data_IF_574067067332
#
_entry.id   IF_574067067332
#
_cell.length_a   1.000
_cell.length_b   1.000
_cell.length_c   1.000
_cell.angle_alpha   90.00
_cell.angle_beta   90.00
_cell.angle_gamma   90.00
#
_symmetry.space_group_name_H-M   'P 1'
#
loop_
_entity.id
_entity.type
_entity.pdbx_description
1 polymer ?
#
# COMPACT_ATOMS: atom_id res chain seq x y z
N UNK A 1 -57.44 43.52 38.65
CA UNK A 1 -57.29 43.45 36.60
C UNK A 1 -55.49 42.68 36.42
N UNK A 2 -54.78 44.19 36.87
CA UNK A 2 -53.49 43.98 36.43
C UNK A 2 -52.38 42.40 36.82
N UNK A 3 -52.76 42.24 38.23
CA UNK A 3 -52.22 41.30 38.47
C UNK A 3 -52.52 39.63 37.61
N UNK A 4 -53.92 39.42 37.07
CA UNK A 4 -54.54 38.12 36.43
C UNK A 4 -53.51 38.21 34.95
N UNK A 5 -52.99 39.65 34.28
CA UNK A 5 -52.57 39.69 33.07
C UNK A 5 -51.44 39.64 33.12
N UNK A 6 -50.50 39.58 34.25
CA UNK A 6 -49.14 39.48 34.16
C UNK A 6 -48.96 37.97 34.25
N UNK A 7 -50.25 37.03 35.37
CA UNK A 7 -50.10 35.75 35.27
C UNK A 7 -50.43 34.87 34.21
N UNK A 8 -51.14 35.24 32.85
CA UNK A 8 -51.40 34.87 31.65
C UNK A 8 -50.39 35.04 30.81
N UNK A 9 -49.53 36.18 30.87
CA UNK A 9 -48.53 36.66 30.12
C UNK A 9 -47.29 36.16 30.64
N UNK A 10 -47.29 35.39 31.73
CA UNK A 10 -46.29 34.57 32.25
C UNK A 10 -46.25 32.98 31.82
N UNK A 11 -47.09 32.52 32.29
CA UNK A 11 -47.59 31.39 31.38
C UNK A 11 -47.91 30.78 29.93
N UNK A 12 -47.87 31.88 28.72
CA UNK A 12 -48.00 31.73 27.55
C UNK A 12 -46.49 31.76 27.16
N UNK A 13 -45.25 32.38 27.96
CA UNK A 13 -44.12 32.44 27.44
C UNK A 13 -43.74 30.97 28.02
N UNK A 14 -44.16 30.24 29.07
CA UNK A 14 -43.80 28.80 29.06
C UNK A 14 -43.94 28.04 28.09
N UNK A 15 -44.46 28.17 27.09
CA UNK A 15 -45.66 27.19 26.65
C UNK A 15 -45.06 27.31 25.28
N UNK A 16 -44.21 28.82 24.85
CA UNK A 16 -43.69 29.31 23.63
C UNK A 16 -42.17 28.44 23.63
N UNK A 17 -41.62 27.82 24.66
CA UNK A 17 -40.05 27.59 24.91
C UNK A 17 -40.22 25.87 24.66
N UNK A 18 -41.58 25.22 24.50
CA UNK A 18 -41.55 23.80 24.30
C UNK A 18 -41.96 23.13 22.63
N UNK A 19 -42.06 23.87 21.62
CA UNK A 19 -42.12 23.78 20.70
C UNK A 19 -41.21 23.89 19.81
N UNK A 20 -39.92 24.61 20.30
CA UNK A 20 -38.67 24.40 18.96
C UNK A 20 -37.71 23.41 19.21
N UNK A 21 -37.95 21.97 19.80
CA UNK A 21 -36.89 21.41 19.58
C UNK A 21 -37.36 20.00 19.08
N UNK A 22 -38.41 19.67 18.11
CA UNK A 22 -38.80 18.55 17.59
C UNK A 22 -38.77 18.12 16.18
N UNK A 23 -37.87 18.37 15.65
CA UNK A 23 -37.15 17.92 14.29
C UNK A 23 -35.94 16.59 14.88
N UNK A 24 -36.41 15.26 15.26
CA UNK A 24 -35.48 14.32 15.89
C UNK A 24 -34.71 14.51 14.79
N UNK A 25 -33.17 14.48 15.09
CA UNK A 25 -32.08 14.28 14.38
C UNK A 25 -32.55 13.59 13.00
N UNK A 26 -32.43 13.14 11.96
CA UNK A 26 -32.64 12.06 11.14
C UNK A 26 -31.21 11.78 11.60
N UNK A 27 -30.97 10.56 11.75
CA UNK A 27 -30.04 9.78 11.84
C UNK A 27 -30.01 9.06 10.60
N UNK A 28 -28.95 9.63 9.56
CA UNK A 28 -28.53 8.52 8.30
C UNK A 28 -28.23 7.23 8.80
N UNK A 29 -29.55 6.61 8.40
CA UNK A 29 -29.02 4.83 8.88
C UNK A 29 -28.21 4.76 7.18
N UNK A 30 -27.19 4.41 7.92
CA UNK A 30 -26.22 3.85 6.71
C UNK A 30 -27.08 2.08 6.39
N UNK A 31 -27.48 2.12 5.46
CA UNK A 31 -28.47 1.02 5.11
C UNK A 31 -26.78 0.03 4.42
N UNK A 32 -26.56 -0.69 5.22
CA UNK A 32 -25.59 -1.82 5.47
C UNK A 32 -25.96 -2.84 3.57
N UNK A 33 -25.80 -2.12 2.49
CA UNK A 33 -26.15 -2.87 1.40
C UNK A 33 -24.86 -3.57 1.05
N UNK A 34 -24.71 -4.82 1.00
CA UNK A 34 -23.48 -6.43 0.49
C UNK A 34 -22.99 -4.90 -0.64
N UNK A 35 -21.71 -5.47 0.06
CA UNK A 35 -20.57 -5.55 -1.15
C UNK A 35 -20.57 -6.00 -2.41
N UNK A 36 -21.35 -5.83 -3.34
CA UNK A 36 -21.88 -6.89 -4.47
C UNK A 36 -20.59 -6.29 -5.42
N UNK A 37 -19.59 -5.89 -5.48
CA UNK A 37 -18.56 -5.42 -6.28
C UNK A 37 -17.46 -6.89 -6.18
N UNK A 38 -17.24 -7.03 -7.21
CA UNK A 38 -16.39 -8.20 -7.23
C UNK A 38 -14.75 -8.21 -7.37
N UNK A 39 -13.67 -8.58 -7.10
CA UNK A 39 -12.64 -8.61 -7.67
C UNK A 39 -11.87 -9.87 -7.96
N UNK A 40 -11.41 -10.04 -9.11
CA UNK A 40 -10.89 -10.99 -9.20
C UNK A 40 -9.10 -11.21 -9.77
N UNK A 41 -8.37 -11.84 -9.16
CA UNK A 41 -6.63 -12.34 -9.51
C UNK A 41 -6.30 -13.05 -10.81
N UNK A 42 -5.51 -13.07 -11.67
CA UNK A 42 -5.35 -13.60 -13.10
C UNK A 42 -4.71 -14.99 -12.30
N UNK A 43 -4.14 -15.62 -11.33
CA UNK A 43 -4.01 -16.68 -10.67
C UNK A 43 -4.01 -16.16 -9.44
N UNK A 44 -4.34 -17.62 -8.27
CA UNK A 44 -4.35 -18.06 -6.81
C UNK A 44 -3.19 -17.55 -6.30
N UNK A 45 -1.52 -18.35 -7.30
CA UNK A 45 -0.75 -18.98 -6.79
C UNK A 45 0.58 -18.08 -7.60
N UNK A 46 1.61 -17.68 -7.66
CA UNK A 46 2.55 -17.30 -8.03
C UNK A 46 4.31 -17.17 -7.99
N UNK A 47 4.88 -17.45 -8.41
CA UNK A 47 6.11 -17.15 -8.25
C UNK A 47 7.09 -16.19 -9.33
N UNK A 48 7.72 -15.83 -8.82
CA UNK A 48 7.91 -14.46 -9.16
C UNK A 48 9.45 -14.79 -10.04
N UNK A 49 9.87 -14.36 -11.47
CA UNK A 49 11.13 -14.69 -12.37
C UNK A 49 11.76 -13.53 -12.81
N UNK A 50 12.99 -13.63 -12.27
CA UNK A 50 13.84 -12.62 -12.41
C UNK A 50 14.07 -12.31 -14.12
N UNK A 51 14.50 -13.36 -14.46
CA UNK A 51 13.96 -13.66 -16.23
C UNK A 51 13.14 -13.12 -17.13
N UNK A 52 11.90 -12.09 -16.03
CA UNK A 52 10.48 -12.22 -16.57
C UNK A 52 10.06 -10.35 -16.58
N UNK A 53 11.00 -9.78 -15.72
CA UNK A 53 11.21 -8.55 -15.06
C UNK A 53 9.98 -8.03 -15.04
N UNK A 54 9.87 -8.00 -16.55
CA UNK A 54 9.09 -6.58 -17.60
C UNK A 54 7.92 -7.57 -17.61
N UNK A 55 7.69 -8.86 -17.53
CA UNK A 55 6.34 -9.00 -18.34
C UNK A 55 5.37 -8.72 -16.99
N UNK A 56 3.93 -9.05 -17.49
CA UNK A 56 2.88 -8.89 -16.77
C UNK A 56 2.81 -10.50 -15.54
N UNK A 57 3.07 -10.01 -14.47
CA UNK A 57 2.95 -11.54 -13.27
C UNK A 57 1.62 -11.65 -13.01
N UNK A 58 0.95 -10.62 -12.59
CA UNK A 58 -0.45 -10.61 -11.75
C UNK A 58 -1.34 -9.43 -12.41
N UNK A 59 -2.67 -9.95 -12.80
CA UNK A 59 -3.17 -8.79 -13.37
C UNK A 59 -4.65 -8.93 -12.00
N UNK A 60 -5.22 -7.71 -11.54
CA UNK A 60 -6.36 -7.57 -11.44
C UNK A 60 -7.44 -7.47 -11.69
N UNK A 61 -8.82 -7.58 -11.90
CA UNK A 61 -9.86 -6.81 -12.63
C UNK A 61 -10.89 -6.94 -11.54
N UNK A 62 -12.18 -5.54 -11.90
CA UNK A 62 -13.25 -5.80 -10.93
C UNK A 62 -14.30 -5.54 -11.96
N UNK A 63 -15.72 -5.78 -10.99
CA UNK A 63 -17.35 -5.28 -11.31
C UNK A 63 -17.55 -3.27 -11.07
N UNK A 64 -18.09 -3.21 -12.07
CA UNK A 64 -18.36 -1.69 -12.04
C UNK A 64 -19.04 -1.48 -10.49
N UNK A 65 -19.19 -0.27 -9.87
CA UNK A 65 -20.48 -0.53 -8.27
C UNK A 65 -21.38 -0.86 -8.73
N UNK A 66 -21.89 -1.33 -7.26
CA UNK A 66 -22.77 -2.00 -6.95
C UNK A 66 -24.47 -0.36 -6.94
N UNK A 67 -23.51 0.44 -5.90
CA UNK A 67 -24.32 1.47 -5.92
C UNK A 67 -25.14 2.47 -6.90
N UNK A 68 -26.50 2.49 -6.62
CA UNK A 68 -26.82 3.41 -6.96
C UNK A 68 -26.21 4.93 -7.90
N UNK A 69 -25.02 4.89 -9.04
CA UNK A 69 -25.11 5.91 -9.56
C UNK A 69 -25.67 6.38 -10.66
N UNK A 70 -25.51 8.08 -10.34
CA UNK A 70 -26.78 8.92 -11.28
C UNK A 70 -25.67 9.35 -12.79
N UNK A 71 -25.93 9.62 -13.46
CA UNK A 71 -24.95 9.97 -14.98
C UNK A 71 -24.01 11.00 -15.31
N UNK A 72 -24.39 12.33 -13.70
CA UNK A 72 -23.45 13.00 -13.14
C UNK A 72 -22.31 12.41 -12.40
N UNK A 73 -22.31 11.23 -11.54
CA UNK A 73 -21.95 10.93 -10.37
C UNK A 73 -20.52 10.51 -11.08
N UNK A 74 -19.23 11.26 -10.38
CA UNK A 74 -17.95 10.50 -10.81
C UNK A 74 -18.10 9.20 -9.56
N UNK A 75 -17.50 7.99 -10.33
CA UNK A 75 -16.96 6.82 -10.05
C UNK A 75 -15.17 6.87 -10.27
N UNK A 76 -14.60 6.94 -8.94
CA UNK A 76 -13.16 6.20 -8.79
C UNK A 76 -12.65 5.09 -8.02
N UNK A 77 -11.90 4.31 -8.23
CA UNK A 77 -11.65 3.45 -7.68
C UNK A 77 -9.99 3.00 -7.54
N UNK A 78 -9.37 2.79 -6.16
CA UNK A 78 -8.11 2.77 -5.84
C UNK A 78 -7.60 0.99 -5.67
N UNK A 79 -6.79 0.85 -5.66
CA UNK A 79 -6.53 -0.36 -5.06
C UNK A 79 -4.84 -0.33 -4.50
N UNK A 80 -4.93 -1.70 -3.22
CA UNK A 80 -3.83 -1.48 -2.76
C UNK A 80 -3.55 -2.89 -2.11
N UNK A 81 -2.23 -3.13 -1.98
CA UNK A 81 -1.68 -4.84 -1.51
C UNK A 81 -1.34 -4.81 0.11
N UNK A 82 -1.53 -6.02 0.63
CA UNK A 82 -1.23 -6.09 2.11
C UNK A 82 -1.08 -7.71 1.94
N UNK A 83 0.18 -7.74 3.03
CA UNK A 83 0.26 -9.30 3.66
C UNK A 83 -0.80 -9.56 4.46
N UNK A 84 -1.51 -10.71 4.32
CA UNK A 84 -2.92 -10.93 5.08
C UNK A 84 -2.60 -10.98 6.29
N UNK A 85 -1.49 -11.66 7.25
CA UNK A 85 -0.94 -12.10 8.20
C UNK A 85 -0.55 -10.51 9.27
N UNK A 86 0.01 -9.77 8.54
CA UNK A 86 0.70 -8.24 9.06
C UNK A 86 -0.22 -6.89 8.06
N UNK A 87 -1.32 -6.49 8.21
CA UNK A 87 -1.82 -5.62 6.93
C UNK A 87 -1.02 -4.30 7.14
N UNK A 88 -0.65 -4.23 8.50
CA UNK A 88 -0.58 -2.48 9.54
C UNK A 88 0.85 -2.59 8.98
N UNK A 89 1.49 -3.78 8.99
CA UNK A 89 3.04 -3.19 8.88
C UNK A 89 3.58 -3.12 7.56
N UNK A 90 2.79 -4.31 6.47
CA UNK A 90 3.14 -4.77 5.14
C UNK A 90 1.89 -4.17 4.37
N UNK A 91 2.37 -3.04 4.04
CA UNK A 91 1.42 -3.09 2.99
C UNK A 91 1.59 -1.51 2.09
N UNK A 92 0.84 -1.21 0.74
CA UNK A 92 0.87 -0.17 -0.10
C UNK A 92 0.76 0.64 0.19
N UNK A 93 0.73 1.96 0.18
CA UNK A 93 0.06 2.79 -0.18
C UNK A 93 -1.17 2.58 -1.33
N UNK A 94 -2.12 3.35 -1.71
CA UNK A 94 -3.43 3.05 -2.45
C UNK A 94 -3.07 3.14 -4.12
N UNK A 95 -2.82 2.39 -4.99
CA UNK A 95 -3.02 2.98 -6.28
C UNK A 95 -3.93 3.35 -6.59
N UNK A 96 -4.34 4.85 -6.97
CA UNK A 96 -5.71 5.82 -7.87
C UNK A 96 -5.32 5.05 -9.08
N UNK A 97 -6.51 4.62 -9.72
CA UNK A 97 -7.02 3.52 -10.73
C UNK A 97 -8.14 4.99 -11.63
N UNK A 98 -8.45 5.77 -11.20
CA UNK A 98 -9.71 6.64 -11.47
C UNK A 98 -10.44 5.90 -12.17
N UNK A 99 -10.90 5.62 -13.29
CA UNK A 99 -12.06 5.14 -13.56
C UNK A 99 -11.82 3.45 -14.22
N UNK A 100 -10.62 3.24 -14.31
CA UNK A 100 -10.23 2.23 -14.70
C UNK A 100 -10.49 1.14 -13.65
N UNK A 101 -10.63 -0.19 -14.26
CA UNK A 101 -11.22 -1.56 -13.33
C UNK A 101 -10.16 -2.64 -13.51
N UNK A 102 -9.08 -2.43 -14.20
CA UNK A 102 -8.03 -3.25 -13.98
C UNK A 102 -6.56 -2.54 -13.89
N UNK A 103 -5.99 -3.13 -12.52
CA UNK A 103 -4.50 -3.10 -12.78
C UNK A 103 -3.59 -4.38 -12.82
N UNK A 104 -2.38 -4.28 -13.62
CA UNK A 104 -1.48 -5.20 -13.41
C UNK A 104 -0.46 -5.14 -12.73
N UNK A 105 0.56 -5.79 -12.10
CA UNK A 105 2.03 -5.64 -11.83
C UNK A 105 3.03 -7.10 -13.09
N UNK A 106 4.03 -6.04 -12.71
CA UNK A 106 5.27 -6.92 -13.69
C UNK A 106 5.92 -7.75 -12.32
N UNK A 107 6.53 -8.98 -12.88
CA UNK A 107 7.27 -9.38 -12.18
C UNK A 107 8.12 -8.66 -11.28
N UNK A 108 8.96 -7.90 -12.05
CA UNK A 108 9.93 -6.75 -11.24
C UNK A 108 9.10 -5.60 -10.17
N UNK A 109 8.30 -5.00 -10.56
CA UNK A 109 6.85 -3.88 -9.64
C UNK A 109 6.54 -5.20 -8.61
N UNK A 110 6.27 -5.89 -8.55
CA UNK A 110 5.43 -6.91 -7.35
C UNK A 110 6.80 -7.44 -6.48
N UNK A 111 7.90 -8.03 -6.69
CA UNK A 111 9.00 -8.23 -6.25
C UNK A 111 9.49 -7.22 -5.60
N UNK A 112 9.64 -5.83 -5.90
CA UNK A 112 10.04 -4.88 -4.84
C UNK A 112 9.13 -4.53 -4.07
N UNK A 113 7.59 -4.51 -4.16
CA UNK A 113 6.54 -4.67 -3.07
C UNK A 113 6.96 -6.00 -2.12
N UNK A 114 6.69 -6.95 -2.51
CA UNK A 114 6.85 -7.98 -1.29
C UNK A 114 8.05 -8.86 -0.97
N UNK A 115 9.49 -8.02 -1.58
CA UNK A 115 10.92 -8.25 -0.79
C UNK A 115 11.22 -7.10 0.39
N UNK A 116 10.11 -6.47 0.60
CA UNK A 116 10.18 -5.45 1.72
C UNK A 116 9.71 -6.16 2.79
N UNK A 117 8.81 -7.37 2.33
CA UNK A 117 8.12 -8.10 3.83
C UNK A 117 8.81 -9.43 3.82
N UNK A 118 8.79 -10.06 3.29
CA UNK A 118 9.86 -11.25 3.16
C UNK A 118 11.17 -11.87 2.19
N UNK A 119 11.93 -12.49 2.97
CA UNK A 119 12.76 -12.60 2.20
C UNK A 119 13.16 -13.28 0.79
N UNK A 120 13.82 -13.33 -0.39
CA UNK A 120 13.63 -14.12 -1.77
C UNK A 120 13.56 -15.39 -1.45
N UNK A 121 12.77 -15.91 -2.08
CA UNK A 121 12.46 -17.31 -2.24
C UNK A 121 11.15 -17.76 -0.80
N UNK A 122 10.42 -17.39 0.19
CA UNK A 122 9.81 -17.27 1.20
C UNK A 122 8.27 -16.86 0.34
N UNK A 123 7.41 -17.89 0.59
CA UNK A 123 6.05 -18.05 0.15
C UNK A 123 5.20 -16.54 1.14
N UNK A 124 4.69 -15.78 0.75
CA UNK A 124 3.74 -14.58 1.45
C UNK A 124 2.04 -14.05 0.94
N UNK A 125 1.30 -14.94 1.77
CA UNK A 125 -0.41 -14.90 1.12
C UNK A 125 -0.20 -12.90 1.16
N UNK A 126 -1.16 -12.85 0.18
CA UNK A 126 -1.38 -11.40 -0.11
C UNK A 126 -2.79 -11.01 -0.19
N UNK A 127 -3.49 -10.00 0.09
CA UNK A 127 -4.86 -9.92 -0.42
C UNK A 127 -4.48 -8.31 -1.28
N UNK A 128 -5.45 -8.49 -1.78
CA UNK A 128 -5.49 -7.20 -3.02
C UNK A 128 -6.56 -6.80 -2.59
N UNK A 129 -6.98 -5.37 -2.22
CA UNK A 129 -8.28 -4.51 -1.94
C UNK A 129 -8.79 -3.70 -3.24
N UNK A 130 -9.45 -3.43 -3.71
CA UNK A 130 -9.77 -2.59 -4.01
C UNK A 130 -11.11 -1.73 -3.07
N UNK A 131 -10.90 -0.38 -3.48
CA UNK A 131 -12.26 0.49 -2.89
C UNK A 131 -12.81 1.41 -4.07
N UNK A 132 -14.29 1.21 -4.05
CA UNK A 132 -14.94 2.14 -4.96
C UNK A 132 -15.32 3.15 -4.42
N UNK A 133 -14.86 4.83 -4.94
CA UNK A 133 -15.77 6.08 -3.69
C UNK A 133 -16.69 6.27 -5.23
N UNK A 134 -17.44 6.41 -4.87
CA UNK A 134 -18.69 7.77 -5.71
C UNK A 134 -18.90 8.87 -5.35
N UNK A 135 -18.26 9.63 -6.33
CA UNK A 135 -18.16 11.32 -5.77
C UNK A 135 -20.07 12.13 -6.22
N UNK A 136 -20.38 12.20 -5.31
CA UNK A 136 -21.92 12.92 -5.52
C UNK A 136 -21.86 14.44 -5.20
N UNK A 137 -22.64 14.74 -5.28
CA UNK A 137 -22.58 16.49 -5.44
C UNK A 137 -23.62 16.76 -4.23
N UNK A 138 -24.70 15.95 -3.59
CA UNK A 138 -25.73 16.17 -2.65
C UNK A 138 -25.76 15.26 -1.17
N UNK A 139 -25.29 13.76 -1.51
CA UNK A 139 -25.34 12.95 -0.68
C UNK A 139 -24.12 12.18 -0.50
N UNK A 140 -23.60 11.73 0.73
CA UNK A 140 -22.75 10.78 0.87
C UNK A 140 -22.99 8.60 0.28
N UNK A 141 -21.84 8.40 -0.26
CA UNK A 141 -22.89 7.40 -0.88
C UNK A 141 -21.23 6.80 -0.47
N UNK A 142 -21.51 5.85 0.91
CA UNK A 142 -20.85 4.58 1.41
C UNK A 142 -19.74 4.07 0.31
N UNK A 143 -18.62 3.94 0.43
CA UNK A 143 -17.48 3.57 -0.58
C UNK A 143 -17.87 1.53 -0.41
N UNK A 144 -17.66 1.63 -1.83
CA UNK A 144 -17.68 -0.17 -1.88
C UNK A 144 -16.19 -1.00 -2.05
N UNK A 145 -16.13 -1.91 -1.16
CA UNK A 145 -15.03 -2.19 -1.09
C UNK A 145 -14.68 -3.97 -1.10
N UNK A 146 -13.64 -4.55 -2.11
CA UNK A 146 -13.72 -6.36 -2.42
C UNK A 146 -12.01 -6.75 -1.96
N UNK A 147 -11.94 -7.95 -2.00
CA UNK A 147 -10.98 -8.02 -1.50
C UNK A 147 -11.16 -9.70 -2.14
N UNK A 148 -9.31 -10.21 -2.64
CA UNK A 148 -8.91 -11.73 -2.98
C UNK A 148 -7.61 -11.84 -2.54
N UNK A 149 -7.38 -13.01 -2.37
CA UNK A 149 -6.37 -13.16 -2.09
C UNK A 149 -5.35 -14.11 -2.89
N UNK A 150 -4.15 -14.39 -2.37
CA UNK A 150 -3.00 -15.26 -3.75
C UNK A 150 -1.65 -15.51 -2.79
N UNK A 151 -0.92 -16.29 -3.38
CA UNK A 151 0.53 -16.44 -2.78
C UNK A 151 1.32 -16.10 -3.58
N UNK A 152 2.19 -15.59 -3.19
CA UNK A 152 3.41 -14.90 -4.03
C UNK A 152 4.84 -15.46 -3.38
N UNK A 153 5.68 -15.62 -4.03
CA UNK A 153 7.26 -15.86 -3.14
C UNK A 153 7.91 -15.14 -4.79
N UNK A 154 8.95 -14.25 -4.14
CA UNK A 154 9.88 -13.16 -4.91
C UNK A 154 11.47 -13.96 -5.31
N UNK A 155 12.22 -13.25 -6.09
CA UNK A 155 13.51 -13.64 -6.20
C UNK A 155 14.15 -12.60 -5.76
N UNK A 156 16.00 -13.07 -5.35
CA UNK A 156 16.78 -11.92 -5.01
C UNK A 156 17.11 -10.99 -5.87
N UNK A 157 16.59 -9.81 -6.37
CA UNK A 157 17.01 -8.90 -7.08
C UNK A 157 18.40 -8.05 -6.48
N UNK A 158 18.28 -8.24 -5.60
CA UNK A 158 20.11 -7.63 -4.83
C UNK A 158 20.26 -8.25 -4.09
N UNK A 159 22.10 -8.84 -3.98
CA UNK A 159 22.66 -9.63 -3.18
C UNK A 159 21.97 -8.72 -1.06
N UNK A 160 21.90 -10.21 -0.68
CA UNK A 160 21.51 -9.49 0.89
C UNK A 160 22.85 -9.27 1.46
N UNK A 161 24.06 -9.25 1.02
CA UNK A 161 25.29 -8.56 1.02
C UNK A 161 26.17 -8.18 -0.30
N UNK A 162 27.32 -7.22 -0.24
CA UNK A 162 28.37 -7.38 -0.69
C UNK A 162 29.65 -6.97 -0.18
N UNK A 163 30.45 -7.15 -0.63
CA UNK A 163 31.84 -6.90 0.00
C UNK A 163 32.67 -5.68 -0.36
N UNK A 164 33.18 -5.20 0.15
CA UNK A 164 34.31 -4.27 0.19
C UNK A 164 35.82 -4.66 0.29
N UNK A 165 36.72 -4.94 -1.18
CA UNK A 165 38.18 -5.24 -0.75
C UNK A 165 38.90 -3.71 -1.14
N UNK A 166 39.85 -3.54 0.47
CA UNK A 166 40.49 -2.79 0.45
C UNK A 166 42.09 -3.02 0.13
N UNK A 167 42.77 -2.25 -0.63
CA UNK A 167 44.21 -2.43 -0.93
C UNK A 167 44.97 -1.44 -0.17
N UNK A 168 45.29 -1.04 0.29
CA UNK A 168 46.89 -0.34 1.19
C UNK A 168 47.59 0.02 0.45
N UNK A 169 48.51 1.16 0.51
CA UNK A 169 49.90 1.07 -0.07
C UNK A 169 50.50 0.71 -0.21
N UNK A 170 50.79 -0.58 0.93
CA UNK A 170 51.74 -1.67 1.08
C UNK A 170 50.99 -2.68 0.21
N UNK A 171 50.16 -2.84 0.08
CA UNK A 171 49.35 -4.05 -1.34
C UNK A 171 48.65 -5.00 0.41
N UNK A 172 48.73 -4.72 0.97
CA UNK A 172 47.67 -5.37 1.41
C UNK A 172 46.09 -5.49 1.59
N UNK A 173 45.40 -6.26 1.22
CA UNK A 173 44.09 -6.81 1.43
C UNK A 173 43.34 -6.55 2.41
N UNK A 174 42.28 -5.91 2.65
CA UNK A 174 41.42 -6.39 3.63
C UNK A 174 39.97 -6.24 3.23
N UNK A 175 39.02 -7.02 3.28
CA UNK A 175 37.31 -7.51 3.03
C UNK A 175 36.71 -6.69 4.17
N UNK A 176 35.35 -6.32 3.91
CA UNK A 176 34.53 -5.71 4.80
C UNK A 176 33.36 -6.31 4.28
N UNK A 177 32.59 -6.15 4.82
CA UNK A 177 30.83 -6.73 4.94
C UNK A 177 29.65 -5.45 5.07
N UNK A 178 29.46 -5.54 4.04
CA UNK A 178 28.12 -4.15 3.76
C UNK A 178 26.65 -5.04 3.84
N UNK A 179 25.33 -4.54 4.50
CA UNK A 179 24.54 -4.89 4.54
C UNK A 179 23.52 -4.41 3.79
N UNK A 180 22.45 -4.95 3.74
CA UNK A 180 21.35 -3.92 2.84
C UNK A 180 20.82 -3.25 3.82
N UNK A 181 20.30 -1.63 3.16
CA UNK A 181 19.91 -0.97 4.94
C UNK A 181 18.13 -1.46 4.96
N UNK A 182 17.62 -1.73 3.68
CA UNK A 182 16.53 -1.98 4.13
C UNK A 182 16.04 -2.79 3.09
N UNK A 183 15.79 -4.05 3.34
CA UNK A 183 15.47 -5.39 2.53
C UNK A 183 14.91 -5.04 1.05
N UNK A 184 15.48 -5.80 0.21
CA UNK A 184 14.99 -5.32 -1.36
C UNK A 184 15.38 -4.00 -2.22
N UNK A 185 16.33 -2.94 -1.28
CA UNK A 185 16.16 -1.96 -2.18
C UNK A 185 17.70 -1.37 -2.57
N UNK A 186 18.50 -2.37 -2.22
CA UNK A 186 19.93 -2.56 -3.46
C UNK A 186 20.86 -1.50 -2.78
N UNK A 187 20.56 -0.77 -1.32
CA UNK A 187 21.49 0.12 -1.01
C UNK A 187 22.62 -0.50 0.44
N UNK A 188 23.73 -0.55 -0.05
CA UNK A 188 24.28 -1.15 1.16
C UNK A 188 24.97 -0.02 2.32
N UNK A 189 24.90 -0.53 3.60
CA UNK A 189 26.21 0.16 4.44
C UNK A 189 26.50 -0.71 5.30
N UNK A 190 27.73 -0.16 5.99
CA UNK A 190 28.27 -0.84 7.01
C UNK A 190 29.23 0.53 7.65
N UNK A 191 29.91 -0.06 8.70
CA UNK A 191 31.00 1.18 9.14
C UNK A 191 32.03 0.21 9.22
N UNK A 192 33.03 1.13 8.81
CA UNK A 192 34.60 0.28 8.96
C UNK A 192 35.99 1.22 9.01
N UNK A 193 36.92 1.24 9.69
CA UNK A 193 37.93 2.58 9.40
C UNK A 193 38.68 2.54 8.08
N UNK A 194 38.41 3.59 7.13
CA UNK A 194 39.15 4.22 6.12
C UNK A 194 40.94 4.80 5.91
N UNK A 195 41.72 4.10 5.68
CA UNK A 195 42.88 4.89 5.36
C UNK A 195 43.05 4.34 4.10
N UNK A 196 43.68 5.68 3.21
CA UNK A 196 43.96 6.03 1.96
C UNK A 196 44.44 4.99 1.22
N UNK A 197 42.90 4.23 0.40
CA UNK A 197 43.60 2.37 -0.60
C UNK A 197 42.49 2.45 -1.26
N UNK A 198 43.07 2.30 -2.33
CA UNK A 198 42.23 1.53 -3.07
C UNK A 198 41.23 0.45 -3.25
N UNK A 199 40.23 0.97 -3.30
CA UNK A 199 38.99 -0.54 -3.17
C UNK A 199 38.03 -0.31 -4.18
N UNK A 200 37.11 -1.73 -4.05
CA UNK A 200 36.26 -2.26 -5.02
C UNK A 200 35.16 -3.32 -4.29
N UNK A 201 34.11 -3.05 -5.40
CA UNK A 201 32.71 -3.85 -4.85
C UNK A 201 32.98 -5.34 -5.15
N UNK A 202 32.63 -5.91 -4.24
CA UNK A 202 32.27 -7.43 -4.73
C UNK A 202 30.81 -8.52 -4.11
N UNK A 203 30.03 -8.92 -4.97
CA UNK A 203 28.96 -9.75 -4.36
C UNK A 203 29.29 -10.86 -3.77
N UNK A 204 30.27 -11.60 -3.75
CA UNK A 204 30.98 -12.82 -3.42
C UNK A 204 32.14 -12.75 -2.76
N UNK A 205 32.14 -13.18 -1.03
CA UNK A 205 33.55 -13.00 -0.36
C UNK A 205 34.58 -13.72 -1.25
N UNK A 206 35.84 -13.38 -1.82
CA UNK A 206 36.52 -14.16 -2.29
C UNK A 206 36.27 -13.86 -3.91
N UNK A 207 35.43 -12.94 -4.27
CA UNK A 207 35.02 -13.45 -6.21
C UNK A 207 35.78 -12.28 -6.71
N UNK A 208 36.35 -12.70 -7.67
CA UNK A 208 37.16 -12.05 -8.73
C UNK A 208 36.16 -11.17 -9.93
N UNK A 209 36.01 -9.60 -9.12
CA UNK A 209 35.23 -8.79 -10.07
C UNK A 209 35.81 -8.13 -11.03
N UNK A 210 35.46 -8.24 -12.42
CA UNK A 210 36.02 -7.36 -13.88
C UNK A 210 35.18 -5.52 -13.18
N UNK A 211 36.22 -5.00 -13.11
CA UNK A 211 36.14 -3.76 -13.56
C UNK A 211 34.88 -2.45 -13.24
N UNK A 212 35.07 -2.16 -11.66
CA UNK A 212 35.04 -0.31 -11.62
C UNK A 212 36.18 -0.14 -10.53
N UNK A 213 37.01 0.19 -10.99
CA UNK A 213 37.97 1.19 -9.94
C UNK A 213 37.33 2.45 -9.83
N UNK A 214 36.60 2.38 -8.33
CA UNK A 214 36.54 3.88 -7.76
C UNK A 214 38.24 4.39 -6.80
N UNK A 215 38.80 4.99 -7.48
CA UNK A 215 39.96 5.79 -6.42
C UNK A 215 39.31 7.13 -5.57
N UNK A 216 39.42 6.87 -4.63
CA UNK A 216 39.73 8.38 -4.01
C UNK A 216 40.71 9.17 -3.25
#
# INVERSE_FOLDING_TARGET
MKKIFYQIMGLCSILGVATACNEDPEYFTLDEQPDEMHIVASTDKLVLDKGKEDETAITFTWDAASSPVNETDLVTYSLRLYATANKSANNTDFYELDTDRKKSFTHDELNAIIGTWVLPGQEVKVTAQVVCTVHNADKYIKPESSTVEFTVSGYEKYPTYIYIHMTDNEGKVSTQRLGQRNMGTGIYEGTFDVTPCAYHFITVAGGDYPDRKSVV
#
